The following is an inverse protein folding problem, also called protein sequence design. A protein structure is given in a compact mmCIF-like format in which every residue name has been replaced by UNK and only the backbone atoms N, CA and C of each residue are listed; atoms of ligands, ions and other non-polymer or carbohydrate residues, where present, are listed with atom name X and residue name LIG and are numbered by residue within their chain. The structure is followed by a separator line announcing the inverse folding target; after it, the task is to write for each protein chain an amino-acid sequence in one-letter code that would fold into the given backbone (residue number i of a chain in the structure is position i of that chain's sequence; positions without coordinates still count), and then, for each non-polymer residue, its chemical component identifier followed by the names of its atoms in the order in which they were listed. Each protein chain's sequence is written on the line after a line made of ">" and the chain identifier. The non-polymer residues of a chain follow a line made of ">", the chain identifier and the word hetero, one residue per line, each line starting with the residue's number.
data_IF_377712937174
#
_entry.id   IF_377712937174
#
_cell.length_a   1.000
_cell.length_b   1.000
_cell.length_c   1.000
_cell.angle_alpha   90.00
_cell.angle_beta   90.00
_cell.angle_gamma   90.00
#
_symmetry.space_group_name_H-M   'P 1'
#
loop_
_entity.id
_entity.type
_entity.pdbx_description
1 polymer ?
#
# COMPACT_ATOMS: atom_id res chain seq x y z
N UNK A 1 17.71 12.89 -3.61
CA UNK A 1 17.37 11.65 -3.51
C UNK A 1 15.43 10.90 -3.75
N UNK A 2 15.41 10.41 -4.39
CA UNK A 2 14.28 10.12 -5.29
C UNK A 2 13.38 9.40 -4.10
N UNK A 3 12.37 9.16 -4.02
CA UNK A 3 11.37 8.18 -3.70
C UNK A 3 10.78 7.58 -4.39
N UNK A 4 10.23 6.59 -4.70
CA UNK A 4 9.59 5.76 -4.98
C UNK A 4 7.83 5.55 -4.31
N UNK A 5 7.02 5.52 -4.47
CA UNK A 5 5.24 5.58 -3.69
C UNK A 5 4.74 4.42 -4.96
N UNK A 6 4.06 3.69 -4.48
CA UNK A 6 2.93 2.77 -4.49
C UNK A 6 1.78 3.23 -4.33
N UNK A 7 0.25 3.37 -4.76
CA UNK A 7 -1.04 3.49 -4.56
C UNK A 7 -1.83 2.08 -5.04
N UNK A 8 -2.37 1.37 -3.50
CA UNK A 8 -3.57 0.43 -3.90
C UNK A 8 -4.56 1.19 -3.71
N UNK A 9 -5.61 1.25 -5.20
CA UNK A 9 -6.47 1.95 -5.23
C UNK A 9 -6.56 3.56 -5.30
N UNK A 10 -7.94 3.78 -5.95
CA UNK A 10 -7.60 5.50 -6.59
C UNK A 10 -8.94 5.56 -6.15
N UNK A 11 -9.44 6.02 -4.72
CA UNK A 11 -10.38 6.73 -4.30
C UNK A 11 -9.84 8.15 -3.71
N UNK A 12 -10.74 8.79 -3.22
CA UNK A 12 -10.61 10.04 -2.35
C UNK A 12 -9.06 10.21 -1.37
N UNK A 13 -8.84 9.08 -1.22
CA UNK A 13 -7.21 9.29 -0.33
C UNK A 13 -6.83 9.24 -0.71
N UNK A 14 -6.39 8.34 -2.14
CA UNK A 14 -5.32 8.62 -2.75
C UNK A 14 -5.20 9.54 -4.05
N UNK A 15 -6.61 10.35 -4.26
CA UNK A 15 -6.34 11.70 -4.61
C UNK A 15 -5.88 12.61 -4.18
N UNK A 16 -5.65 12.50 -2.69
CA UNK A 16 -5.19 13.38 -1.78
C UNK A 16 -3.45 13.26 -1.54
N UNK A 17 -3.22 12.13 -1.29
CA UNK A 17 -1.97 11.86 -1.55
C UNK A 17 -1.13 11.77 -2.69
N UNK A 18 -1.86 11.80 -3.79
CA UNK A 18 -1.65 12.17 -5.22
C UNK A 18 -0.87 13.67 -5.37
N UNK A 19 -1.86 14.69 -4.86
CA UNK A 19 -2.19 15.81 -4.87
C UNK A 19 -0.77 16.27 -3.86
N UNK A 20 -0.93 15.71 -3.22
CA UNK A 20 0.48 16.11 -2.20
C UNK A 20 1.78 15.31 -2.87
N UNK A 21 1.77 14.81 -3.09
CA UNK A 21 3.15 13.87 -3.74
C UNK A 21 3.69 14.64 -4.70
N UNK A 22 2.70 15.36 -5.99
CA UNK A 22 2.69 16.27 -7.19
C UNK A 22 3.29 17.19 -6.90
N UNK A 23 3.38 17.74 -5.65
CA UNK A 23 4.18 18.95 -5.60
C UNK A 23 5.79 19.02 -4.55
N UNK A 24 5.86 17.36 -4.92
CA UNK A 24 7.61 17.55 -4.29
C UNK A 24 7.94 16.35 -5.65
N UNK A 25 8.90 17.16 -6.30
CA UNK A 25 9.67 16.56 -7.62
C UNK A 25 10.28 15.38 -7.47
N UNK A 26 10.71 14.72 -6.02
CA UNK A 26 11.21 13.66 -5.85
C UNK A 26 10.72 12.41 -4.91
N UNK A 27 9.36 12.90 -5.43
CA UNK A 27 8.30 11.68 -5.47
C UNK A 27 7.67 11.27 -6.77
N UNK A 28 7.92 9.70 -7.36
CA UNK A 28 7.65 8.83 -8.07
C UNK A 28 6.55 8.23 -7.58
N UNK A 29 5.40 7.99 -8.74
CA UNK A 29 4.38 7.16 -8.01
C UNK A 29 3.99 6.36 -9.21
N UNK A 30 3.39 5.25 -8.68
CA UNK A 30 2.74 4.26 -9.37
C UNK A 30 1.38 3.93 -8.55
N UNK A 31 0.63 3.27 -9.24
CA UNK A 31 -1.17 3.11 -8.81
C UNK A 31 -1.38 2.24 -9.39
N UNK A 32 -1.63 0.97 -8.50
CA UNK A 32 -2.57 -0.42 -8.80
C UNK A 32 -3.79 -0.45 -8.69
N UNK A 33 -5.05 -1.11 -9.55
CA UNK A 33 -5.93 -1.02 -9.73
C UNK A 33 -6.61 -1.91 -9.84
N UNK A 34 -7.20 -2.77 -9.48
CA UNK A 34 -7.90 -4.56 -10.18
C UNK A 34 -8.28 -4.50 -11.46
N UNK A 35 -8.82 -3.09 -11.36
CA UNK A 35 -9.75 -3.24 -12.71
C UNK A 35 -9.34 -1.95 -14.07
N UNK A 36 -8.44 -1.63 -13.92
CA UNK A 36 -7.90 -0.93 -14.78
C UNK A 36 -6.04 -1.15 -14.81
N UNK A 37 -6.26 -1.24 -16.39
CA UNK A 37 -4.87 -0.68 -16.77
C UNK A 37 -4.30 0.64 -18.23
N UNK A 38 -3.67 1.01 -17.70
CA UNK A 38 -3.03 2.67 -18.53
C UNK A 38 -2.30 2.75 -18.57
N UNK A 39 -1.95 3.86 -18.95
CA UNK A 39 -0.57 4.82 -18.66
C UNK A 39 -0.19 5.07 -17.10
N UNK A 40 -1.12 5.14 -16.43
CA UNK A 40 -1.30 5.85 -15.25
C UNK A 40 -1.33 4.49 -14.03
N UNK A 41 -2.13 3.54 -14.68
CA UNK A 41 -2.46 2.41 -13.82
C UNK A 41 -1.91 1.11 -14.11
N UNK A 42 -1.78 0.37 -13.13
CA UNK A 42 -1.45 -1.47 -13.16
C UNK A 42 -2.50 -1.70 -12.82
N UNK A 43 -2.85 -3.10 -13.18
CA UNK A 43 -3.62 -4.32 -13.31
C UNK A 43 -2.97 -5.22 -12.37
N UNK A 44 -1.63 -5.44 -12.30
CA UNK A 44 -0.84 -6.58 -11.40
C UNK A 44 0.12 -5.60 -10.60
N UNK A 45 -0.25 -6.20 -9.18
CA UNK A 45 0.33 -6.02 -8.00
C UNK A 45 1.83 -5.57 -7.93
N UNK A 46 2.21 -7.08 -8.30
CA UNK A 46 3.66 -6.91 -8.46
C UNK A 46 4.62 -6.03 -8.74
N UNK A 47 3.87 -5.29 -9.81
CA UNK A 47 4.30 -4.02 -10.36
C UNK A 47 4.60 -2.85 -9.37
N UNK A 48 4.13 -2.79 -8.04
CA UNK A 48 4.52 -1.94 -7.24
C UNK A 48 5.78 -2.04 -6.53
N UNK A 49 5.97 -3.58 -6.49
CA UNK A 49 6.85 -4.32 -5.55
C UNK A 49 8.36 -3.45 -5.43
N UNK A 50 8.62 -2.62 -6.62
CA UNK A 50 9.97 -1.79 -6.45
C UNK A 50 10.29 -0.69 -6.26
N UNK A 51 8.71 -0.22 -5.22
CA UNK A 51 8.44 1.08 -4.84
C UNK A 51 9.32 1.01 -3.39
N UNK A 52 9.78 1.98 -2.47
CA UNK A 52 10.30 2.18 -1.01
C UNK A 52 8.88 1.93 -0.50
N UNK A 53 7.94 2.65 -0.54
CA UNK A 53 6.90 2.32 0.25
C UNK A 53 5.44 2.28 -0.76
N UNK A 54 4.37 1.25 0.43
CA UNK A 54 3.06 1.66 -0.58
C UNK A 54 1.80 1.83 0.49
N UNK A 55 1.16 2.75 -0.32
CA UNK A 55 -0.26 3.44 0.46
C UNK A 55 -1.29 2.44 0.02
N UNK A 56 -1.96 1.53 1.11
CA UNK A 56 -3.34 0.73 0.91
C UNK A 56 -4.19 1.23 1.44
N UNK A 57 -5.32 2.00 0.14
CA UNK A 57 -6.29 2.75 -0.04
C UNK A 57 -7.33 2.61 -0.20
N UNK A 58 -7.04 1.57 -0.53
CA UNK A 58 -8.52 0.89 -1.60
C UNK A 58 -10.26 0.75 -0.22
N UNK A 59 -11.05 0.10 -0.52
CA UNK A 59 -11.96 0.02 0.45
C UNK A 59 -11.70 -0.94 1.68
N UNK A 60 -12.11 -0.73 2.73
CA UNK A 60 -12.18 -0.96 3.83
C UNK A 60 -11.43 -2.78 4.02
N UNK A 61 -12.65 -3.47 3.33
CA UNK A 61 -12.36 -4.52 3.14
C UNK A 61 -11.73 -5.33 2.63
N UNK A 62 -10.91 -4.61 1.82
CA UNK A 62 -9.44 -5.21 1.20
C UNK A 62 -8.45 -4.92 1.63
N UNK A 63 -8.35 -4.41 2.28
CA UNK A 63 -7.32 -3.92 3.37
C UNK A 63 -6.51 -5.39 3.73
N UNK A 64 -6.99 -6.19 4.42
CA UNK A 64 -6.24 -7.10 4.88
C UNK A 64 -5.62 -8.25 3.81
N UNK A 65 -6.07 -8.71 2.96
CA UNK A 65 -5.83 -8.68 1.90
C UNK A 65 -4.48 -8.65 1.29
N UNK A 66 -4.37 -7.23 0.85
CA UNK A 66 -3.70 -6.48 0.35
C UNK A 66 -2.30 -6.74 1.51
N UNK A 67 -2.53 -6.39 2.95
CA UNK A 67 -1.09 -5.97 3.75
C UNK A 67 -0.89 -7.73 4.04
N UNK A 68 -1.46 -8.61 3.43
CA UNK A 68 -1.31 -9.94 4.13
C UNK A 68 -0.10 -10.44 2.43
N UNK A 69 -0.34 -10.35 1.49
CA UNK A 69 0.11 -10.07 0.08
C UNK A 69 1.47 -9.16 0.22
N UNK A 70 1.33 -7.87 0.56
CA UNK A 70 2.71 -7.02 0.76
C UNK A 70 3.39 -7.55 1.98
N UNK A 71 2.51 -7.96 3.12
CA UNK A 71 3.82 -8.54 4.23
C UNK A 71 4.92 -9.65 3.62
N UNK A 72 4.54 -10.32 2.73
CA UNK A 72 4.96 -11.61 2.39
C UNK A 72 5.72 -11.50 1.07
N UNK A 73 5.53 -10.41 0.19
CA UNK A 73 6.05 -10.29 -0.72
C UNK A 73 7.13 -9.15 -1.41
N UNK A 74 6.39 -8.27 -0.12
CA UNK A 74 7.58 -6.68 -0.44
C UNK A 74 8.63 -6.01 0.90
N UNK A 75 9.31 -5.87 0.57
CA UNK A 75 10.26 -5.29 1.65
C UNK A 75 10.52 -3.66 2.10
N UNK A 76 9.53 -3.35 1.26
CA UNK A 76 9.59 -1.74 1.73
C UNK A 76 8.57 -1.42 3.02
N UNK A 77 8.22 0.03 2.92
CA UNK A 77 7.35 0.08 3.89
C UNK A 77 6.40 0.28 3.44
N UNK A 78 4.88 0.28 4.44
CA UNK A 78 3.96 -0.15 4.47
C UNK A 78 2.58 0.65 5.00
N UNK A 79 1.96 1.55 4.44
CA UNK A 79 0.86 2.37 5.06
C UNK A 79 -0.63 1.81 4.81
N UNK A 80 -1.07 1.42 6.04
CA UNK A 80 -1.99 1.08 5.78
C UNK A 80 -3.27 2.14 6.36
N UNK A 81 -4.79 2.39 5.69
CA UNK A 81 -5.77 2.77 6.94
C UNK A 81 -6.68 2.21 7.52
N UNK A 82 -6.92 3.01 8.61
CA UNK A 82 -7.90 2.14 9.13
C UNK A 82 -9.55 2.10 8.80
N UNK A 83 -9.93 0.70 9.32
CA UNK A 83 -9.70 -0.14 10.04
C UNK A 83 -8.83 -1.19 8.88
N UNK A 84 -7.46 -1.86 9.28
CA UNK A 84 -6.68 -2.27 8.46
C UNK A 84 -6.97 -4.28 9.10
N UNK A 85 -7.82 -4.54 10.01
CA UNK A 85 -8.01 -5.35 10.43
C UNK A 85 -9.65 -5.29 11.20
N UNK A 86 -10.07 -6.68 10.91
CA UNK A 86 -12.02 -6.59 11.54
C UNK A 86 -12.43 -8.07 12.33
N UNK A 87 -11.39 -8.80 11.99
CA UNK A 87 -11.58 -10.26 12.74
C UNK A 87 -10.08 -10.57 13.63
N UNK A 88 -10.16 -11.70 14.61
CA UNK A 88 -9.29 -12.12 15.53
C UNK A 88 -8.32 -12.97 14.34
N UNK A 89 -8.43 -13.56 13.93
CA UNK A 89 -7.57 -14.32 12.71
C UNK A 89 -6.85 -13.38 12.12
N UNK A 90 -6.82 -12.35 11.54
CA UNK A 90 -6.16 -11.13 11.14
C UNK A 90 -5.51 -10.77 12.11
N UNK A 91 -6.03 -10.34 13.39
CA UNK A 91 -4.71 -10.04 14.62
C UNK A 91 -3.58 -10.75 14.51
N UNK A 92 -3.95 -12.14 14.94
CA UNK A 92 -3.10 -13.44 14.97
C UNK A 92 -1.83 -12.83 14.03
N UNK A 93 -2.81 -13.14 12.88
CA UNK A 93 -1.63 -13.20 11.65
C UNK A 93 -0.60 -11.87 11.66
N UNK A 94 -0.98 -10.68 12.13
CA UNK A 94 -0.51 -9.43 12.31
C UNK A 94 0.78 -9.84 13.50
N UNK A 95 0.44 -10.45 14.50
CA UNK A 95 0.78 -10.44 15.76
C UNK A 95 2.18 -12.00 15.75
N UNK A 96 2.03 -12.24 14.55
CA UNK A 96 2.74 -13.62 14.80
C UNK A 96 4.06 -12.97 13.60
N UNK A 97 3.70 -11.62 12.72
CA UNK A 97 4.68 -11.54 11.95
C UNK A 97 6.23 -10.99 12.73
N UNK A 98 7.33 -11.48 11.79
CA UNK A 98 8.76 -11.31 12.30
C UNK A 98 9.06 -9.52 12.46
N UNK A 99 9.59 -9.51 13.50
CA UNK A 99 9.19 -8.20 14.29
C UNK A 99 10.10 -7.31 12.72
N UNK A 100 11.32 -7.54 12.05
CA UNK A 100 11.54 -7.42 11.20
C UNK A 100 10.50 -6.12 10.25
N UNK A 101 9.66 -7.08 10.09
CA UNK A 101 8.27 -6.58 9.20
C UNK A 101 7.88 -5.92 9.78
N UNK A 102 7.09 -5.55 10.95
CA UNK A 102 6.19 -5.40 11.91
C UNK A 102 6.58 -3.81 11.71
N UNK A 103 8.36 -3.58 11.89
CA UNK A 103 8.74 -2.30 11.81
C UNK A 103 8.39 -1.74 10.62
N UNK A 104 7.80 -2.04 9.60
CA UNK A 104 7.77 -1.35 8.28
C UNK A 104 6.08 -1.26 8.23
N UNK A 105 5.47 -1.56 9.04
CA UNK A 105 4.21 -1.41 8.53
C UNK A 105 3.49 -0.62 9.94
N UNK A 106 2.56 0.33 8.61
CA UNK A 106 2.12 1.83 9.67
C UNK A 106 0.84 1.73 9.27
N UNK A 107 -0.29 2.06 10.34
CA UNK A 107 -1.42 2.09 10.49
C UNK A 107 -2.08 4.01 11.10
N UNK A 108 -2.63 4.38 9.95
CA UNK A 108 -3.36 5.59 9.85
C UNK A 108 -4.93 5.50 10.39
#
# INVERSE_FOLDING_TARGET
>A
MVVNVGLIGYGNQAKRLEKFFSRNKTVLKSIYHPKKASKNFTNNLEDLYSNDCIFITSPNHTHFEYLKRLTNDFSGYIFCEKPPIINEDELIFLKNLPDQKKQKIFFD
#
